data_IF_213674126009
#
_entry.id   IF_213674126009
#
_cell.length_a   1.000
_cell.length_b   1.000
_cell.length_c   1.000
_cell.angle_alpha   90.00
_cell.angle_beta   90.00
_cell.angle_gamma   90.00
#
_symmetry.space_group_name_H-M   'P 1'
#
loop_
_entity.id
_entity.type
_entity.pdbx_description
1 polymer ?
#
# COMPACT_ATOMS: atom_id res chain seq x y z
N UNK A 1 -8.57 -12.17 -32.22
CA UNK A 1 -9.91 -11.71 -31.78
C UNK A 1 -10.29 -10.76 -30.41
N UNK A 2 -10.30 -9.59 -31.03
CA UNK A 2 -10.40 -8.35 -30.07
C UNK A 2 -12.61 -8.69 -29.60
N UNK A 3 -12.02 -9.22 -28.05
CA UNK A 3 -13.25 -8.91 -27.44
C UNK A 3 -13.68 -6.91 -27.77
N UNK A 4 -14.12 -6.85 -28.12
CA UNK A 4 -15.47 -5.46 -27.98
C UNK A 4 -16.10 -5.65 -26.81
N UNK A 5 -16.02 -4.90 -25.28
CA UNK A 5 -16.86 -4.82 -24.55
C UNK A 5 -17.69 -3.60 -24.59
N UNK A 6 -18.80 -4.11 -25.57
CA UNK A 6 -19.67 -3.56 -25.84
C UNK A 6 -21.07 -3.69 -25.17
N UNK A 7 -20.69 -4.30 -23.77
CA UNK A 7 -22.19 -4.42 -22.20
C UNK A 7 -21.11 -4.05 -21.29
N UNK A 8 -20.87 -2.72 -20.98
CA UNK A 8 -20.12 -2.91 -19.98
C UNK A 8 -20.58 -2.72 -18.35
N UNK A 9 -21.83 -3.40 -18.35
CA UNK A 9 -22.78 -3.22 -16.80
C UNK A 9 -23.11 -4.63 -16.29
N UNK A 10 -22.10 -5.75 -17.22
CA UNK A 10 -21.85 -7.35 -16.75
C UNK A 10 -21.15 -7.88 -16.52
N UNK A 11 -20.21 -7.71 -15.02
CA UNK A 11 -19.08 -8.38 -14.55
C UNK A 11 -18.79 -8.28 -13.20
N UNK A 12 -19.35 -7.04 -12.70
CA UNK A 12 -18.70 -6.24 -11.45
C UNK A 12 -19.85 -6.93 -10.21
N UNK A 13 -19.51 -8.69 -10.13
CA UNK A 13 -20.69 -8.65 -9.16
C UNK A 13 -20.06 -9.37 -7.81
N UNK A 14 -20.38 -9.46 -6.95
CA UNK A 14 -20.11 -9.81 -5.68
C UNK A 14 -18.64 -11.06 -5.62
N UNK A 15 -19.20 -11.86 -6.32
CA UNK A 15 -18.25 -13.09 -6.77
C UNK A 15 -17.34 -12.99 -7.71
N UNK A 16 -16.82 -11.54 -8.51
CA UNK A 16 -15.90 -11.39 -9.52
C UNK A 16 -15.08 -11.06 -8.23
N UNK A 17 -15.39 -10.22 -7.03
CA UNK A 17 -14.62 -9.28 -6.51
C UNK A 17 -14.18 -10.47 -5.49
N UNK A 18 -14.73 -11.22 -4.85
CA UNK A 18 -14.66 -12.37 -3.68
C UNK A 18 -13.61 -13.20 -4.50
N UNK A 19 -13.48 -13.83 -5.71
CA UNK A 19 -12.51 -14.52 -6.54
C UNK A 19 -11.44 -13.57 -6.49
N UNK A 20 -11.44 -12.49 -6.97
CA UNK A 20 -9.59 -11.37 -7.02
C UNK A 20 -9.24 -11.91 -5.33
N UNK A 21 -10.03 -11.44 -4.51
CA UNK A 21 -9.86 -11.19 -3.08
C UNK A 21 -9.03 -12.69 -3.03
N UNK A 22 -9.62 -13.61 -2.93
CA UNK A 22 -9.09 -15.13 -2.87
C UNK A 22 -7.94 -15.32 -3.21
N UNK A 23 -7.66 -14.82 -4.30
CA UNK A 23 -6.88 -15.17 -5.85
C UNK A 23 -5.52 -14.41 -4.91
N UNK A 24 -5.72 -13.62 -4.47
CA UNK A 24 -4.28 -13.11 -4.15
C UNK A 24 -4.30 -13.16 -3.03
N UNK A 25 -4.64 -13.25 -2.21
CA UNK A 25 -4.66 -14.29 -0.56
C UNK A 25 -4.56 -15.22 -0.35
N UNK A 26 -4.88 -16.36 -1.21
CA UNK A 26 -4.39 -18.10 -0.99
C UNK A 26 -3.87 -18.74 -2.35
N UNK A 27 -3.32 -17.61 -3.46
CA UNK A 27 -2.92 -18.44 -4.09
C UNK A 27 -1.54 -19.00 -4.13
N UNK A 28 -0.88 -19.95 -4.38
CA UNK A 28 0.38 -20.61 -4.31
C UNK A 28 1.14 -20.05 -5.56
N UNK A 29 0.64 -19.63 -6.98
CA UNK A 29 1.44 -19.62 -7.79
C UNK A 29 1.30 -18.14 -7.85
N UNK A 30 2.80 -17.16 -7.43
CA UNK A 30 2.86 -16.01 -7.32
C UNK A 30 2.24 -14.99 -9.06
N UNK A 31 3.03 -15.30 -9.75
CA UNK A 31 2.57 -14.95 -11.09
C UNK A 31 0.59 -14.47 -11.23
N UNK A 32 0.19 -15.77 -10.86
CA UNK A 32 -1.37 -15.61 -11.12
C UNK A 32 -1.87 -14.99 -9.34
N UNK A 33 -1.15 -14.94 -8.73
CA UNK A 33 -1.30 -13.71 -7.49
C UNK A 33 -0.83 -12.07 -7.71
N UNK A 34 0.21 -11.96 -8.18
CA UNK A 34 0.55 -10.54 -8.54
C UNK A 34 -0.42 -10.18 -9.79
N UNK A 35 -0.81 -10.80 -10.98
CA UNK A 35 -1.67 -10.72 -11.85
C UNK A 35 -3.24 -10.30 -11.12
N UNK A 36 -3.72 -11.04 -10.55
CA UNK A 36 -4.87 -10.75 -9.54
C UNK A 36 -4.96 -9.03 -8.78
N UNK A 37 -3.38 -9.22 -8.00
CA UNK A 37 -3.45 -8.16 -7.60
C UNK A 37 -3.21 -6.38 -8.64
N UNK A 38 -2.38 -6.91 -9.61
CA UNK A 38 -3.01 -5.91 -10.94
C UNK A 38 -4.34 -5.70 -11.39
N UNK A 39 -4.85 -6.69 -11.02
CA UNK A 39 -6.40 -6.48 -11.95
C UNK A 39 -7.04 -5.82 -11.13
N UNK A 40 -6.91 -5.98 -9.29
CA UNK A 40 -7.96 -5.28 -8.54
C UNK A 40 -7.66 -3.81 -8.42
N UNK A 41 -5.96 -3.10 -8.77
CA UNK A 41 -5.54 -2.05 -8.86
C UNK A 41 -6.39 -1.30 -10.04
N UNK A 42 -6.62 -2.02 -11.51
CA UNK A 42 -6.78 -1.24 -12.88
C UNK A 42 -8.55 -1.39 -11.61
N UNK A 43 -9.30 -2.42 -11.41
CA UNK A 43 -10.55 -1.91 -10.89
C UNK A 43 -11.40 -1.09 -10.04
N UNK A 44 -10.55 -0.88 -9.18
CA UNK A 44 -10.56 -0.09 -7.67
C UNK A 44 -10.57 1.67 -8.41
N UNK A 45 -10.09 2.18 -9.42
CA UNK A 45 -9.72 2.92 -9.97
C UNK A 45 -10.37 3.66 -11.12
N UNK A 46 -11.41 2.06 -11.54
CA UNK A 46 -12.29 2.20 -12.67
C UNK A 46 -13.66 2.36 -12.26
N UNK A 47 -13.67 1.96 -11.33
CA UNK A 47 -15.40 1.99 -10.77
C UNK A 47 -15.60 2.02 -9.06
N UNK A 48 -16.17 3.16 -8.45
CA UNK A 48 -16.00 3.44 -7.54
C UNK A 48 -17.07 1.73 -6.67
N UNK A 49 -18.20 1.90 -7.68
CA UNK A 49 -19.43 0.89 -7.00
C UNK A 49 -18.27 -0.76 -6.92
N UNK A 50 -16.96 -1.34 -7.68
CA UNK A 50 -16.81 -2.21 -7.29
C UNK A 50 -15.69 -1.93 -5.96
N UNK A 51 -14.76 -0.46 -5.64
CA UNK A 51 -14.67 -0.09 -4.51
C UNK A 51 -15.66 -0.60 -3.19
N UNK A 52 -16.91 -0.26 -3.44
CA UNK A 52 -17.90 -1.01 -2.12
C UNK A 52 -17.99 -2.21 -2.03
N UNK A 53 -17.84 -2.93 -2.74
CA UNK A 53 -18.48 -4.49 -3.21
C UNK A 53 -16.46 -4.99 -2.37
N UNK A 54 -16.01 -4.39 -2.76
CA UNK A 54 -14.10 -5.13 -2.16
C UNK A 54 -14.50 -4.45 -0.82
N UNK A 55 -14.98 -3.43 -0.77
CA UNK A 55 -14.83 -3.32 1.35
C UNK A 55 -15.89 -3.99 1.90
N UNK A 56 -16.77 -4.21 1.48
CA UNK A 56 -17.67 -5.37 1.54
C UNK A 56 -17.41 -6.95 2.25
N UNK A 57 -16.66 -7.47 1.22
CA UNK A 57 -16.12 -8.25 0.92
C UNK A 57 -14.21 -8.73 1.66
N UNK A 58 -13.86 -7.86 2.71
CA UNK A 58 -13.22 -7.79 3.09
C UNK A 58 -11.83 -7.59 2.59
N UNK A 59 -11.55 -7.29 1.57
CA UNK A 59 -10.58 -6.97 0.48
C UNK A 59 -9.73 -6.01 1.04
N UNK A 60 -10.13 -5.04 1.91
CA UNK A 60 -9.26 -4.02 2.56
C UNK A 60 -8.48 -4.73 3.52
N UNK A 61 -9.10 -5.88 4.29
CA UNK A 61 -8.26 -6.60 5.13
C UNK A 61 -7.22 -7.68 4.39
N UNK A 62 -7.81 -8.21 3.98
CA UNK A 62 -6.88 -9.21 2.82
C UNK A 62 -5.49 -8.28 2.25
N UNK A 63 -5.44 -6.97 1.67
CA UNK A 63 -4.49 -6.17 1.63
C UNK A 63 -3.46 -6.21 2.61
N UNK A 64 -4.30 -5.58 3.63
CA UNK A 64 -3.72 -5.49 4.85
C UNK A 64 -2.38 -6.48 5.24
N UNK A 65 -2.94 -7.86 5.08
CA UNK A 65 -2.31 -9.06 5.88
C UNK A 65 -1.42 -9.38 4.90
N UNK A 66 -1.52 -9.41 3.46
CA UNK A 66 -0.61 -9.43 2.14
C UNK A 66 0.60 -8.52 2.58
N UNK A 67 0.34 -6.94 2.96
CA UNK A 67 1.26 -5.92 2.96
C UNK A 67 2.20 -6.56 4.02
N UNK A 68 1.73 -7.03 5.65
CA UNK A 68 2.04 -7.48 6.58
C UNK A 68 3.12 -8.79 6.80
N UNK A 69 2.73 -9.68 5.57
CA UNK A 69 3.10 -11.22 4.84
C UNK A 69 2.38 -12.07 6.14
N UNK A 70 1.11 -11.43 6.27
CA UNK A 70 0.22 -12.88 7.15
C UNK A 70 -1.01 -13.30 6.53
N UNK A 71 -0.30 -13.28 5.48
CA UNK A 71 -1.48 -14.14 4.29
C UNK A 71 -0.90 -15.53 4.42
N UNK A 72 -2.15 -16.37 4.62
CA UNK A 72 -2.07 -17.72 4.68
C UNK A 72 -0.51 -18.43 3.73
N UNK A 73 -0.20 -17.93 2.76
CA UNK A 73 0.57 -18.50 1.86
C UNK A 73 1.74 -18.47 2.33
N UNK A 74 1.95 -16.89 3.25
CA UNK A 74 3.47 -16.51 3.19
C UNK A 74 3.78 -16.64 4.42
N UNK A 75 2.89 -17.13 5.60
CA UNK A 75 3.26 -17.84 6.38
C UNK A 75 3.97 -18.89 6.61
N UNK A 76 4.10 -19.75 5.82
CA UNK A 76 4.75 -21.03 5.53
C UNK A 76 5.92 -20.74 4.59
N UNK A 77 6.52 -19.63 4.42
CA UNK A 77 7.34 -19.68 3.57
C UNK A 77 9.23 -18.72 3.75
N UNK A 78 10.05 -19.17 4.06
CA UNK A 78 11.03 -18.27 4.61
C UNK A 78 11.56 -16.96 4.59
N UNK A 79 10.75 -16.23 2.82
CA UNK A 79 10.32 -14.93 2.47
C UNK A 79 9.21 -14.62 1.94
N UNK A 80 8.37 -14.03 2.17
CA UNK A 80 7.30 -13.13 1.75
C UNK A 80 7.56 -12.27 0.06
N UNK A 81 6.60 -12.75 -0.72
CA UNK A 81 6.53 -12.30 -2.11
C UNK A 81 6.54 -10.93 -2.32
N UNK A 82 7.95 -10.20 -2.31
CA UNK A 82 8.25 -8.45 -2.14
C UNK A 82 7.35 -7.99 -3.28
N UNK A 83 7.20 -8.10 -4.95
CA UNK A 83 6.13 -7.98 -5.74
C UNK A 83 5.12 -7.83 -5.25
N UNK A 84 4.18 -8.64 -4.67
CA UNK A 84 3.06 -8.68 -4.13
C UNK A 84 2.73 -8.27 -3.45
N UNK A 85 3.66 -8.18 -2.35
CA UNK A 85 3.87 -7.22 -1.09
C UNK A 85 3.52 -6.04 -1.68
N UNK A 86 4.36 -5.28 -2.55
CA UNK A 86 5.10 -4.01 -2.83
C UNK A 86 3.52 -2.85 -3.60
N UNK A 87 2.82 -4.32 -4.66
CA UNK A 87 1.82 -3.79 -5.22
C UNK A 87 0.37 -3.65 -4.31
N UNK A 88 0.50 -4.46 -3.63
CA UNK A 88 -0.65 -4.75 -2.53
C UNK A 88 -0.78 -3.14 -1.50
N UNK A 89 0.88 -2.86 -0.96
CA UNK A 89 0.79 -1.84 -0.43
C UNK A 89 0.82 -0.08 -1.16
N UNK A 90 1.14 -0.04 -2.70
CA UNK A 90 0.52 1.13 -4.04
C UNK A 90 -0.94 0.85 -3.62
N UNK A 91 -1.70 0.10 -3.40
CA UNK A 91 -3.21 -0.01 -3.87
C UNK A 91 -3.74 -0.02 -2.48
N UNK A 92 -3.12 0.10 -1.11
CA UNK A 92 -3.77 0.13 0.22
C UNK A 92 -3.47 1.99 0.44
N UNK A 93 -1.83 2.26 -0.01
CA UNK A 93 -1.81 4.09 -0.21
C UNK A 93 -3.01 4.79 -1.22
N UNK A 94 -2.78 4.51 -2.09
CA UNK A 94 -4.01 4.61 -3.32
C UNK A 94 -5.02 5.26 -2.91
N UNK A 95 -5.97 3.98 -2.21
CA UNK A 95 -6.85 3.85 -1.29
C UNK A 95 -7.05 4.86 -0.05
N UNK A 96 -6.03 4.88 0.75
CA UNK A 96 -6.13 5.69 1.68
C UNK A 96 -5.56 7.22 1.27
N UNK A 97 -5.20 7.58 0.60
CA UNK A 97 -4.93 8.91 -0.39
C UNK A 97 -6.14 9.98 -0.46
N UNK A 98 -7.09 8.54 -1.65
CA UNK A 98 -8.58 9.40 -1.75
C UNK A 98 -9.49 9.64 -1.39
N UNK A 99 -9.65 8.81 0.14
CA UNK A 99 -10.85 9.31 0.64
C UNK A 99 -10.58 9.32 2.30
N UNK A 100 -10.93 10.60 2.66
CA UNK A 100 -10.72 10.79 4.08
C UNK A 100 -11.80 10.31 5.16
N UNK A 101 -12.84 9.54 4.68
CA UNK A 101 -13.71 8.37 5.29
C UNK A 101 -13.16 7.20 5.13
N UNK A 102 -12.86 7.17 4.63
CA UNK A 102 -12.10 5.65 4.31
C UNK A 102 -10.98 5.40 4.92
N UNK A 103 -10.26 6.70 5.33
CA UNK A 103 -9.21 6.82 6.26
C UNK A 103 -9.48 6.26 7.39
N UNK A 104 -10.67 6.90 7.96
CA UNK A 104 -11.43 7.09 9.38
C UNK A 104 -11.22 4.91 9.91
N UNK A 105 -11.80 4.52 8.90
CA UNK A 105 -12.01 2.93 9.49
C UNK A 105 -10.98 2.72 9.49
N UNK A 106 -9.46 2.84 8.77
CA UNK A 106 -7.97 2.01 8.78
C UNK A 106 -7.40 2.79 9.77
N UNK A 107 -7.19 3.90 10.14
CA UNK A 107 -6.58 4.75 10.59
C UNK A 107 -6.64 4.27 12.60
N UNK A 108 -7.77 3.72 12.75
CA UNK A 108 -7.95 3.07 13.65
C UNK A 108 -7.43 1.52 14.34
N UNK A 109 -6.75 1.51 13.15
CA UNK A 109 -6.25 -0.30 13.43
C UNK A 109 -4.43 -0.07 13.27
N UNK A 110 -3.84 -0.54 14.47
CA UNK A 110 -2.15 -0.73 14.57
C UNK A 110 -1.76 -1.26 13.40
N UNK A 111 -2.64 -2.16 12.79
CA UNK A 111 -2.13 -2.76 11.24
C UNK A 111 -1.77 -2.08 10.44
N UNK A 112 -2.65 -0.86 10.29
CA UNK A 112 -1.94 0.04 9.11
C UNK A 112 -0.59 0.95 9.33
N UNK A 113 -0.75 1.33 10.53
CA UNK A 113 0.45 1.83 11.20
C UNK A 113 1.78 0.97 11.18
N UNK A 114 1.50 -0.27 11.29
CA UNK A 114 2.56 -0.91 11.14
C UNK A 114 3.26 -1.46 10.00
N UNK A 115 1.76 -1.58 8.90
CA UNK A 115 2.42 -1.64 7.22
C UNK A 115 3.28 -0.45 6.84
N UNK A 116 2.86 0.89 7.26
CA UNK A 116 3.50 1.98 6.89
C UNK A 116 4.66 1.90 7.11
N UNK A 117 4.83 1.31 8.57
CA UNK A 117 6.56 1.12 8.94
C UNK A 117 6.91 0.37 8.32
N UNK A 118 6.54 -0.78 7.92
CA UNK A 118 7.94 -1.91 7.20
C UNK A 118 7.80 -1.64 5.86
N UNK A 119 7.00 -1.13 5.47
CA UNK A 119 7.04 -0.29 3.80
C UNK A 119 8.33 0.99 4.35
N UNK A 120 7.88 2.02 5.10
CA UNK A 120 9.17 2.59 4.90
C UNK A 120 10.43 2.11 5.28
N UNK A 121 10.66 0.87 5.87
CA UNK A 121 12.02 0.33 6.09
C UNK A 121 13.08 -0.19 4.55
N UNK A 122 12.11 -0.63 3.64
CA UNK A 122 12.44 -0.89 2.49
C UNK A 122 13.45 0.19 1.75
N UNK A 123 14.44 -0.47 0.63
CA UNK A 123 15.03 0.62 -0.15
C UNK A 123 14.62 0.58 -1.01
N UNK A 124 13.31 0.96 -1.42
CA UNK A 124 12.32 0.79 -2.55
C UNK A 124 12.09 2.47 -2.29
N UNK A 125 12.71 3.72 -3.12
CA UNK A 125 12.19 4.83 -2.77
C UNK A 125 11.27 5.36 -3.19
N UNK A 126 10.43 4.47 -4.44
CA UNK A 126 8.91 5.25 -4.95
C UNK A 126 8.19 4.58 -3.74
N UNK A 127 8.20 3.35 -3.25
CA UNK A 127 7.69 3.06 -2.04
C UNK A 127 7.79 3.83 -0.94
N UNK A 128 8.95 4.37 -0.81
CA UNK A 128 9.33 5.58 0.55
C UNK A 128 8.25 6.63 0.49
N UNK A 129 8.63 7.45 -1.13
CA UNK A 129 7.72 7.97 -1.18
C UNK A 129 6.43 8.06 -0.65
N UNK A 130 5.89 7.31 -1.15
CA UNK A 130 4.50 7.14 -1.10
C UNK A 130 4.13 7.12 0.05
N UNK A 131 4.53 6.33 0.87
CA UNK A 131 4.52 5.73 2.41
C UNK A 131 4.68 6.90 3.32
N UNK A 132 5.35 7.91 3.01
CA UNK A 132 6.04 9.40 3.84
C UNK A 132 4.92 10.45 3.48
N UNK A 133 4.60 10.33 1.88
CA UNK A 133 3.60 11.31 1.68
C UNK A 133 2.20 11.19 2.11
N UNK A 134 2.13 9.65 1.97
CA UNK A 134 0.51 9.52 3.28
C UNK A 134 0.42 9.79 4.53
N UNK A 135 1.75 9.28 5.63
CA UNK A 135 1.96 9.83 6.83
C UNK A 135 1.77 11.30 6.88
N UNK A 136 2.55 12.02 5.82
CA UNK A 136 2.07 13.66 6.38
C UNK A 136 0.35 14.06 6.19
N UNK A 137 -0.08 13.13 4.92
CA UNK A 137 -1.22 13.55 4.65
C UNK A 137 -2.29 13.32 5.90
N UNK A 138 -2.06 12.14 6.92
CA UNK A 138 -2.70 11.70 8.10
C UNK A 138 -2.33 12.69 9.01
N UNK A 139 -1.09 13.18 9.24
CA UNK A 139 -0.74 14.52 10.53
C UNK A 139 -1.57 15.88 9.78
N UNK A 140 -1.81 16.20 8.18
CA UNK A 140 -2.21 17.43 7.60
C UNK A 140 -3.66 17.22 7.87
N UNK A 141 -4.71 16.11 7.89
CA UNK A 141 -5.79 15.94 7.97
C UNK A 141 -6.23 15.75 9.75
N UNK A 142 -5.30 15.86 10.13
CA UNK A 142 -5.37 15.60 11.86
C UNK A 142 -5.60 14.03 12.26
N UNK A 143 -5.12 13.42 12.18
CA UNK A 143 -5.27 11.81 12.32
C UNK A 143 -4.30 11.95 13.41
N UNK A 144 -4.72 11.85 14.83
CA UNK A 144 -2.94 11.19 15.96
C UNK A 144 -2.68 9.81 15.26
N UNK A 145 -1.43 9.76 15.22
CA UNK A 145 -0.68 8.60 14.69
C UNK A 145 0.12 8.59 16.14
N UNK A 146 -0.04 7.35 16.46
CA UNK A 146 0.81 6.49 18.04
C UNK A 146 1.68 6.71 17.97
N UNK A 147 2.13 7.58 19.08
CA UNK A 147 3.56 8.09 19.63
C UNK A 147 4.69 7.40 19.85
N UNK A 148 4.59 5.70 19.45
CA UNK A 148 4.95 4.39 19.59
C UNK A 148 5.29 4.75 18.38
N UNK A 149 4.78 4.47 17.34
CA UNK A 149 4.84 4.62 15.53
C UNK A 149 5.55 5.87 15.79
N UNK A 150 5.02 6.91 15.63
CA UNK A 150 5.99 8.25 15.53
C UNK A 150 7.59 8.33 15.64
N UNK A 151 7.74 8.26 16.57
CA UNK A 151 9.20 7.27 17.32
C UNK A 151 10.20 6.62 16.63
N UNK A 152 9.29 5.80 16.09
CA UNK A 152 9.88 4.82 15.04
C UNK A 152 10.05 5.47 13.51
N UNK A 153 8.93 5.54 12.77
CA UNK A 153 8.84 6.44 11.80
C UNK A 153 10.15 7.39 11.90
N UNK A 154 10.44 8.26 13.21
CA UNK A 154 11.52 9.51 13.19
C UNK A 154 12.66 8.63 13.05
N UNK A 155 13.12 7.84 13.83
CA UNK A 155 14.22 6.85 13.62
C UNK A 155 14.31 6.51 12.51
N UNK A 156 13.48 5.69 12.03
CA UNK A 156 13.72 5.07 10.23
C UNK A 156 14.23 6.38 9.27
N UNK A 157 13.20 7.26 9.05
CA UNK A 157 12.99 8.69 8.42
C UNK A 157 15.13 9.28 8.82
N UNK A 158 15.53 9.44 9.52
CA UNK A 158 16.76 9.76 10.39
C UNK A 158 18.24 8.75 9.87
N UNK A 159 18.26 7.87 9.79
CA UNK A 159 18.39 6.73 9.43
C UNK A 159 18.80 6.71 7.88
N UNK A 160 17.74 6.85 7.31
CA UNK A 160 18.16 6.89 5.85
C UNK A 160 18.32 8.34 5.00
N UNK A 161 18.12 9.31 5.77
CA UNK A 161 18.26 10.55 5.43
C UNK A 161 19.87 10.36 5.82
N UNK A 162 20.03 10.36 6.64
CA UNK A 162 21.98 10.17 7.04
C UNK A 162 22.84 9.65 6.24
N UNK A 163 22.00 7.85 5.46
CA UNK A 163 22.81 7.22 4.25
C UNK A 163 22.51 7.75 3.32
N UNK A 164 21.44 8.56 2.62
CA UNK A 164 21.41 9.59 1.90
C UNK A 164 21.68 10.61 1.53
N UNK A 165 22.09 11.61 2.06
CA UNK A 165 23.10 12.56 2.53
C UNK A 165 24.76 12.13 2.00
N UNK A 166 24.64 11.16 2.78
CA UNK A 166 26.48 10.63 2.67
C UNK A 166 27.02 10.08 1.31
N UNK A 167 25.81 9.52 0.21
CA UNK A 167 25.84 9.16 -0.79
C UNK A 167 25.97 10.28 -1.81
N UNK A 168 26.76 9.85 -3.35
CA UNK A 168 27.26 10.76 -3.90
C UNK A 168 25.83 11.54 -4.81
N UNK A 169 26.77 12.83 -5.23
CA UNK A 169 25.52 13.99 -5.49
C UNK A 169 24.33 13.42 -6.44
N UNK A 170 25.18 11.93 -7.59
CA UNK A 170 24.38 11.67 -8.31
C UNK A 170 23.19 10.67 -7.71
N UNK A 171 23.24 10.18 -6.73
CA UNK A 171 22.08 9.31 -6.17
C UNK A 171 21.46 9.81 -5.22
N UNK A 172 21.95 11.46 -4.57
CA UNK A 172 21.05 12.28 -3.81
C UNK A 172 20.41 12.87 -4.87
N UNK A 173 20.73 13.01 -6.18
CA UNK A 173 19.58 13.79 -7.52
C UNK A 173 18.37 12.89 -7.54
N UNK A 174 18.88 11.77 -7.67
CA UNK A 174 17.84 10.28 -7.95
C UNK A 174 16.79 9.86 -6.76
N UNK A 175 17.28 10.69 -5.51
CA UNK A 175 16.34 10.39 -4.82
C UNK A 175 15.83 11.68 -4.20
N UNK A 176 16.06 12.83 -5.08
CA UNK A 176 15.41 14.14 -4.69
C UNK A 176 14.10 14.07 -3.83
N UNK A 177 13.48 13.21 -4.86
CA UNK A 177 11.61 13.66 -4.18
C UNK A 177 11.78 13.41 -2.95
N UNK A 178 11.89 12.02 -2.28
CA UNK A 178 12.65 11.04 -1.21
C UNK A 178 12.79 11.90 -0.13
N UNK A 179 13.80 12.74 -0.20
CA UNK A 179 14.64 14.28 0.44
C UNK A 179 13.48 15.02 0.82
N UNK A 180 12.93 15.41 -0.15
CA UNK A 180 11.70 16.62 -0.19
C UNK A 180 10.83 16.08 0.87
N UNK A 181 10.18 14.78 0.91
CA UNK A 181 9.72 14.84 1.82
C UNK A 181 9.38 13.87 3.01
N UNK A 182 11.07 13.62 3.05
CA UNK A 182 11.70 13.95 4.71
C UNK A 182 11.53 15.00 5.30
N UNK A 183 12.00 16.07 4.34
CA UNK A 183 12.45 17.27 4.92
C UNK A 183 10.86 17.63 5.29
N UNK A 184 9.72 17.76 4.66
CA UNK A 184 8.64 18.06 4.78
C UNK A 184 7.89 17.49 6.11
N UNK A 185 8.34 15.90 6.17
CA UNK A 185 8.06 15.20 7.93
C UNK A 185 8.54 15.72 9.46
N UNK A 186 10.29 16.23 8.69
CA UNK A 186 10.73 16.70 9.73
C UNK A 186 9.88 17.46 10.69
N UNK A 187 9.63 18.47 9.68
CA UNK A 187 9.35 20.03 9.81
C UNK A 187 7.84 20.16 10.85
N UNK A 188 7.37 18.77 10.72
CA UNK A 188 5.76 18.91 11.22
C UNK A 188 5.40 18.57 12.63
#
# INVERSE_FOLDING_TARGET
MTVMLDDKSVLMTDSSCYLIVQTFKMMGNIVVRFSAVQCLRNLINADAKFFEVFKKNGGCDALLDVCLGKDERQENQEQPDKRVRYESTRILVSILKTDKDRLNDFARTDEVYKCLLENLKTDFALLIKEVMTLIIQFMDWGFSIPNEVLVEIRAVVKDKLETLLKSPAENQTMNKDVLDVFEKFLNH
#
